data_IF_125025725666
#
_entry.id   IF_125025725666
#
_cell.length_a   1.000
_cell.length_b   1.000
_cell.length_c   1.000
_cell.angle_alpha   90.00
_cell.angle_beta   90.00
_cell.angle_gamma   90.00
#
_symmetry.space_group_name_H-M   'P 1'
#
loop_
_entity.id
_entity.type
_entity.pdbx_description
1 polymer ?
#
# COMPACT_ATOMS: atom_id res chain seq x y z
N UNK A 1 -29.31 -67.69 14.42
CA UNK A 1 -30.11 -65.96 14.79
C UNK A 1 -28.74 -65.32 14.67
N UNK A 2 -28.45 -64.29 13.95
CA UNK A 2 -27.72 -63.06 13.29
C UNK A 2 -28.39 -62.18 14.53
N UNK A 3 -27.31 -61.01 15.00
CA UNK A 3 -27.97 -60.23 15.39
C UNK A 3 -27.13 -58.87 14.79
N UNK A 4 -27.83 -58.58 14.20
CA UNK A 4 -27.26 -57.44 13.43
C UNK A 4 -27.05 -55.86 13.91
N UNK A 5 -26.27 -54.96 13.48
CA UNK A 5 -25.75 -53.55 13.06
C UNK A 5 -26.44 -52.84 14.28
N UNK A 6 -25.24 -51.65 15.30
CA UNK A 6 -25.49 -50.36 15.18
C UNK A 6 -23.83 -50.02 14.72
N UNK A 7 -23.82 -50.10 13.53
CA UNK A 7 -22.09 -48.97 12.94
C UNK A 7 -22.31 -47.63 13.83
N UNK A 8 -21.70 -47.56 14.94
CA UNK A 8 -21.62 -46.02 15.09
C UNK A 8 -20.77 -45.24 14.49
N UNK A 9 -21.55 -43.92 13.36
CA UNK A 9 -21.04 -43.29 12.86
C UNK A 9 -20.07 -42.27 13.56
N UNK A 10 -18.67 -43.05 13.79
CA UNK A 10 -17.85 -41.83 14.31
C UNK A 10 -17.57 -40.71 13.79
N UNK A 11 -18.14 -39.75 14.02
CA UNK A 11 -17.60 -38.20 13.01
C UNK A 11 -16.72 -37.73 13.74
N UNK A 12 -15.98 -37.93 13.37
CA UNK A 12 -14.41 -37.36 13.57
C UNK A 12 -14.48 -36.09 13.07
N UNK A 13 -14.31 -34.76 13.58
CA UNK A 13 -13.59 -33.23 13.09
C UNK A 13 -12.18 -33.51 12.31
N UNK A 14 -12.06 -34.02 11.51
CA UNK A 14 -10.83 -33.18 11.08
C UNK A 14 -10.63 -32.15 11.22
N UNK A 15 -9.07 -31.32 11.54
CA UNK A 15 -9.15 -29.66 11.20
C UNK A 15 -8.15 -29.84 9.75
N UNK A 16 -9.40 -30.10 8.62
CA UNK A 16 -9.25 -29.68 7.19
C UNK A 16 -9.51 -28.28 7.36
N UNK A 17 -8.44 -27.41 7.44
CA UNK A 17 -7.98 -26.36 6.69
C UNK A 17 -6.49 -25.37 7.62
N UNK A 18 -5.48 -25.75 7.91
CA UNK A 18 -4.00 -25.26 7.91
C UNK A 18 -3.95 -24.55 6.22
N UNK A 19 -4.54 -23.61 6.13
CA UNK A 19 -3.55 -22.68 5.22
C UNK A 19 -2.35 -22.40 4.57
N UNK A 20 -1.92 -23.23 4.63
CA UNK A 20 -0.30 -23.60 4.07
C UNK A 20 -0.17 -21.92 3.60
N UNK A 21 0.87 -21.04 4.17
CA UNK A 21 0.94 -20.20 3.60
C UNK A 21 2.19 -20.52 2.63
N UNK A 22 2.33 -20.41 0.88
CA UNK A 22 3.11 -21.19 0.36
C UNK A 22 4.82 -20.52 0.91
N UNK A 23 5.70 -21.12 0.96
CA UNK A 23 7.03 -20.95 1.56
C UNK A 23 7.82 -20.30 0.21
N UNK A 24 7.40 -19.95 -0.55
CA UNK A 24 7.74 -19.73 -1.62
C UNK A 24 6.87 -18.42 -2.29
N UNK A 25 6.42 -17.53 -1.62
CA UNK A 25 6.48 -16.17 -2.35
C UNK A 25 7.65 -15.09 -2.33
N UNK A 26 8.35 -15.79 -3.37
CA UNK A 26 9.34 -14.59 -4.03
C UNK A 26 8.35 -13.57 -4.53
N UNK A 27 8.58 -12.46 -4.00
CA UNK A 27 8.34 -10.92 -4.10
C UNK A 27 9.15 -10.88 -5.56
N UNK A 28 8.37 -11.21 -7.02
CA UNK A 28 9.34 -10.78 -8.16
C UNK A 28 9.64 -9.21 -7.80
N UNK A 29 11.26 -8.98 -7.53
CA UNK A 29 11.88 -7.95 -7.65
C UNK A 29 11.85 -7.35 -9.24
N UNK A 30 10.83 -6.73 -9.63
CA UNK A 30 10.67 -5.97 -10.33
C UNK A 30 12.25 -5.29 -11.34
N UNK A 31 13.37 -5.58 -11.71
CA UNK A 31 14.58 -4.79 -12.17
C UNK A 31 14.08 -4.00 -12.47
N UNK A 32 13.60 -2.97 -11.90
CA UNK A 32 13.26 -1.55 -12.20
C UNK A 32 14.51 -0.92 -12.10
N UNK A 33 15.20 -0.51 -13.88
CA UNK A 33 16.38 -0.10 -13.71
C UNK A 33 16.50 1.45 -12.78
N UNK A 34 17.93 1.38 -12.07
CA UNK A 34 17.70 2.02 -11.01
C UNK A 34 17.93 3.80 -11.38
N UNK A 35 16.61 4.24 -11.31
CA UNK A 35 16.98 5.84 -12.15
C UNK A 35 16.72 6.40 -10.88
N UNK A 36 17.65 7.30 -9.84
CA UNK A 36 17.58 8.33 -9.13
C UNK A 36 16.45 8.29 -7.68
N UNK A 37 15.98 7.74 -7.54
CA UNK A 37 14.63 7.82 -6.67
C UNK A 37 14.45 7.06 -5.39
N UNK A 38 16.20 6.17 -4.90
CA UNK A 38 16.54 5.64 -3.73
C UNK A 38 16.70 6.88 -2.52
N UNK A 39 16.59 8.39 -2.80
CA UNK A 39 17.21 9.31 -2.00
C UNK A 39 15.96 9.62 -1.38
N UNK A 40 14.46 9.43 -1.65
CA UNK A 40 13.33 9.92 -1.50
C UNK A 40 12.59 8.89 -0.53
N UNK A 41 12.64 7.73 -0.52
CA UNK A 41 12.22 7.02 0.24
C UNK A 41 12.62 6.59 1.50
N UNK A 42 14.09 7.35 1.67
CA UNK A 42 15.00 6.66 3.05
C UNK A 42 14.66 7.50 4.49
N UNK A 43 12.86 8.56 4.13
CA UNK A 43 13.19 9.04 5.13
C UNK A 43 11.53 8.71 6.24
N UNK A 44 11.19 7.95 5.92
CA UNK A 44 9.98 7.10 7.10
C UNK A 44 10.82 6.75 8.01
N UNK A 45 10.40 7.46 9.10
CA UNK A 45 11.16 6.69 10.76
C UNK A 45 10.56 5.27 10.74
N UNK A 46 11.22 4.39 11.17
CA UNK A 46 10.40 2.95 11.21
C UNK A 46 10.05 2.71 13.02
N UNK A 47 8.97 3.14 13.45
CA UNK A 47 8.74 3.44 15.13
C UNK A 47 8.23 2.25 14.96
N UNK A 48 8.36 1.18 14.94
CA UNK A 48 7.76 0.11 16.11
C UNK A 48 7.92 0.39 17.59
N UNK A 49 7.05 0.89 18.29
CA UNK A 49 6.61 1.26 19.57
C UNK A 49 5.88 -0.23 20.23
N UNK A 50 6.27 -1.34 20.77
CA UNK A 50 6.26 -2.56 21.52
C UNK A 50 6.37 -2.13 22.93
N UNK A 51 4.87 -1.72 23.80
CA UNK A 51 4.50 -1.72 24.75
C UNK A 51 4.69 -3.74 25.63
N UNK A 52 6.30 -3.19 26.43
CA UNK A 52 6.34 -4.40 26.83
C UNK A 52 5.79 -3.75 28.66
N UNK A 53 6.00 -4.94 29.19
CA UNK A 53 5.26 -5.09 31.07
C UNK A 53 3.87 -5.01 31.10
N UNK A 54 3.03 -5.48 31.80
CA UNK A 54 3.50 -6.72 32.91
C UNK A 54 2.33 -5.91 33.83
N UNK A 55 0.98 -6.54 33.66
CA UNK A 55 0.29 -6.09 34.93
C UNK A 55 -0.44 -7.60 35.27
N UNK A 56 0.33 -8.24 36.29
CA UNK A 56 -0.07 -9.61 37.55
C UNK A 56 -1.43 -9.32 37.51
N UNK A 57 -2.24 -10.32 37.11
CA UNK A 57 -3.82 -10.84 37.58
C UNK A 57 -3.87 -11.26 38.89
N UNK A 58 -3.69 -10.61 39.86
CA UNK A 58 -4.41 -11.21 41.28
C UNK A 58 -5.63 -11.92 40.98
N UNK A 59 -5.83 -13.47 40.77
CA UNK A 59 -7.26 -13.76 41.28
C UNK A 59 -7.78 -13.59 42.53
N UNK A 60 -9.18 -13.02 42.22
CA UNK A 60 -10.26 -12.93 43.22
C UNK A 60 -10.57 -14.34 44.44
N UNK A 61 -9.73 -14.47 45.41
CA UNK A 61 -10.00 -15.38 46.13
C UNK A 61 -11.74 -15.77 46.23
N UNK A 62 -12.00 -17.10 45.96
CA UNK A 62 -13.54 -17.18 45.97
C UNK A 62 -13.51 -17.56 47.62
N UNK A 63 -14.98 -17.07 47.91
CA UNK A 63 -15.11 -17.31 49.46
C UNK A 63 -16.36 -18.71 49.09
N UNK A 64 -15.86 -19.80 49.54
CA UNK A 64 -16.63 -21.10 49.18
C UNK A 64 -17.20 -20.94 50.85
N UNK A 65 -18.50 -20.35 50.65
CA UNK A 65 -19.77 -20.37 51.86
C UNK A 65 -20.46 -22.00 51.67
N UNK A 66 -20.06 -23.03 52.50
CA UNK A 66 -20.70 -24.51 52.84
C UNK A 66 -21.81 -23.94 53.90
N UNK A 67 -23.24 -24.48 52.92
CA UNK A 67 -24.25 -24.67 53.50
C UNK A 67 -25.12 -25.94 53.35
N UNK A 68 -25.26 -26.87 53.89
CA UNK A 68 -26.21 -28.07 54.26
C UNK A 68 -27.48 -27.90 54.21
N UNK A 69 -27.98 -27.54 53.40
CA UNK A 69 -29.12 -28.46 53.00
C UNK A 69 -29.90 -27.84 51.36
N UNK A 70 -30.02 -29.48 50.57
CA UNK A 70 -30.99 -29.18 49.47
C UNK A 70 -30.34 -29.23 48.46
N UNK A 71 -29.87 -30.99 47.66
CA UNK A 71 -29.47 -31.31 46.81
C UNK A 71 -29.99 -30.58 45.65
N UNK A 72 -31.39 -30.90 45.17
CA UNK A 72 -32.28 -29.39 44.28
C UNK A 72 -31.17 -28.30 44.10
N UNK A 73 -31.04 -27.54 45.06
CA UNK A 73 -30.91 -26.34 45.05
C UNK A 73 -29.57 -25.94 44.41
N UNK A 74 -28.44 -27.11 44.64
CA UNK A 74 -26.76 -27.43 44.27
C UNK A 74 -27.13 -27.93 42.94
N UNK A 75 -28.01 -28.65 42.34
CA UNK A 75 -28.30 -28.87 41.03
C UNK A 75 -28.60 -28.15 40.02
N UNK A 76 -29.81 -27.40 40.67
CA UNK A 76 -30.35 -26.29 39.74
C UNK A 76 -29.26 -25.18 39.17
N UNK A 77 -28.55 -24.72 40.59
CA UNK A 77 -27.38 -24.08 40.41
C UNK A 77 -26.18 -24.17 39.38
N UNK A 78 -25.71 -25.97 39.26
CA UNK A 78 -24.28 -26.29 38.13
C UNK A 78 -25.17 -26.13 36.75
N UNK A 79 -26.35 -26.33 36.65
CA UNK A 79 -27.54 -26.72 35.48
C UNK A 79 -27.11 -25.02 34.87
N UNK A 80 -27.55 -23.92 35.64
CA UNK A 80 -26.70 -22.21 35.33
C UNK A 80 -25.69 -22.37 34.88
N UNK A 81 -24.90 -22.86 35.69
CA UNK A 81 -23.88 -22.20 35.49
C UNK A 81 -23.47 -22.93 34.23
N UNK A 82 -23.59 -24.50 34.03
CA UNK A 82 -22.95 -24.72 32.49
C UNK A 82 -23.76 -24.43 31.27
N UNK A 83 -25.18 -23.84 31.81
CA UNK A 83 -25.87 -22.76 30.45
C UNK A 83 -25.36 -21.57 29.99
N UNK A 84 -24.85 -21.42 31.35
CA UNK A 84 -23.85 -19.32 31.33
C UNK A 84 -23.06 -19.99 30.41
N UNK A 85 -21.80 -20.98 30.89
CA UNK A 85 -20.93 -21.63 30.08
C UNK A 85 -20.81 -22.02 28.53
N UNK A 86 -22.11 -22.65 28.37
CA UNK A 86 -22.24 -22.62 26.83
C UNK A 86 -22.52 -20.96 26.48
N UNK A 87 -23.07 -20.76 26.39
CA UNK A 87 -23.79 -19.53 25.82
C UNK A 87 -22.25 -18.26 25.86
N UNK A 88 -21.49 -18.39 26.82
CA UNK A 88 -20.58 -18.00 26.24
C UNK A 88 -19.37 -18.34 25.57
N UNK A 89 -19.17 -19.33 25.36
CA UNK A 89 -18.62 -20.54 24.49
C UNK A 89 -18.41 -20.33 22.99
N UNK A 90 -20.24 -20.25 22.76
CA UNK A 90 -20.72 -19.77 21.30
C UNK A 90 -20.52 -18.17 21.23
N UNK A 91 -20.74 -17.64 22.44
CA UNK A 91 -20.65 -16.27 21.70
C UNK A 91 -18.87 -15.51 21.84
N UNK A 92 -18.39 -16.10 22.05
CA UNK A 92 -16.66 -16.29 21.94
C UNK A 92 -16.09 -16.50 20.66
N UNK A 93 -16.83 -17.88 20.54
CA UNK A 93 -16.28 -18.65 19.04
C UNK A 93 -16.94 -17.33 17.31
N UNK A 94 -18.32 -16.78 17.89
CA UNK A 94 -18.20 -16.11 16.98
C UNK A 94 -18.04 -14.72 17.11
N UNK A 95 -17.36 -13.90 18.11
CA UNK A 95 -16.76 -13.10 18.23
C UNK A 95 -15.46 -13.35 18.01
N UNK A 96 -14.81 -14.18 17.85
CA UNK A 96 -13.60 -14.24 17.39
C UNK A 96 -13.95 -14.65 16.33
N UNK A 97 -14.84 -15.35 15.56
CA UNK A 97 -14.88 -15.38 14.26
C UNK A 97 -14.74 -14.04 13.51
N UNK A 98 -16.08 -12.89 14.07
CA UNK A 98 -15.94 -12.07 13.46
C UNK A 98 -14.61 -11.26 13.68
N UNK A 99 -14.01 -11.10 14.43
CA UNK A 99 -12.60 -10.61 15.03
C UNK A 99 -11.93 -10.93 13.18
N UNK A 100 -11.71 -12.36 13.60
CA UNK A 100 -10.94 -12.57 12.02
C UNK A 100 -11.40 -12.25 10.48
N UNK A 101 -12.60 -12.04 10.53
CA UNK A 101 -13.51 -11.64 9.25
C UNK A 101 -13.22 -10.41 9.09
N UNK A 102 -13.19 -9.66 10.14
CA UNK A 102 -12.45 -7.66 10.05
C UNK A 102 -11.50 -7.97 9.92
N UNK A 103 -10.48 -7.92 10.51
CA UNK A 103 -8.93 -8.16 10.01
C UNK A 103 -8.40 -8.94 9.13
N UNK A 104 -9.38 -9.90 8.36
CA UNK A 104 -9.47 -10.31 7.02
C UNK A 104 -9.42 -9.44 5.92
N UNK A 105 -10.67 -9.09 5.92
CA UNK A 105 -11.05 -7.81 5.08
C UNK A 105 -10.15 -6.33 5.19
N UNK A 106 -9.42 -6.06 5.97
CA UNK A 106 -8.98 -4.91 6.21
C UNK A 106 -7.25 -5.22 5.75
N UNK A 107 -7.03 -6.61 5.56
CA UNK A 107 -6.23 -7.25 4.76
C UNK A 107 -5.90 -7.21 3.52
N UNK A 108 -6.79 -7.45 2.58
CA UNK A 108 -7.85 -7.64 1.55
C UNK A 108 -7.99 -6.17 1.05
N UNK A 109 -8.33 -5.34 1.79
CA UNK A 109 -8.46 -3.65 1.41
C UNK A 109 -6.75 -3.45 1.64
N UNK A 110 -6.02 -3.22 2.51
CA UNK A 110 -4.95 -2.81 2.09
C UNK A 110 -3.85 -3.60 1.33
N UNK A 111 -4.00 -4.63 0.86
CA UNK A 111 -3.83 -5.02 -0.36
C UNK A 111 -4.12 -4.76 -1.88
N UNK A 112 -5.42 -4.15 -1.88
CA UNK A 112 -5.86 -3.88 -2.69
C UNK A 112 -6.08 -2.52 -3.02
N UNK A 113 -5.59 -2.04 -1.98
CA UNK A 113 -4.64 -0.08 -2.59
C UNK A 113 -3.04 -0.34 -2.57
N UNK A 114 -2.31 -1.37 -2.40
CA UNK A 114 -1.13 -1.56 -2.59
C UNK A 114 -1.23 -2.36 -4.36
N UNK A 115 -1.70 -2.55 -4.83
CA UNK A 115 -1.94 -3.20 -6.13
C UNK A 115 -2.08 -2.08 -7.26
N UNK A 116 -3.43 -1.21 -6.62
CA UNK A 116 -3.43 0.32 -7.31
C UNK A 116 -2.56 0.86 -7.17
N UNK A 117 -2.08 1.75 -6.03
CA UNK A 117 -0.66 2.41 -6.13
C UNK A 117 0.07 1.60 -6.80
N UNK A 118 0.69 0.50 -6.96
CA UNK A 118 1.43 0.29 -7.81
C UNK A 118 1.59 -0.11 -9.43
N UNK A 119 0.30 0.11 -9.17
CA UNK A 119 -0.58 0.11 -11.18
C UNK A 119 -0.55 1.56 -11.78
N UNK A 120 -1.11 2.69 -10.51
CA UNK A 120 -0.77 3.86 -10.81
C UNK A 120 0.61 4.80 -11.00
N UNK A 121 1.80 4.00 -9.94
CA UNK A 121 2.89 4.21 -10.13
C UNK A 121 3.68 4.08 -11.40
N UNK A 122 3.40 2.78 -11.89
CA UNK A 122 3.84 2.30 -13.14
C UNK A 122 3.42 2.69 -14.39
N UNK A 123 2.28 3.45 -14.46
CA UNK A 123 1.19 4.28 -15.10
C UNK A 123 1.48 5.81 -15.07
N UNK A 124 2.20 6.24 -13.97
CA UNK A 124 2.82 7.78 -13.91
C UNK A 124 4.19 7.22 -14.60
N UNK A 125 5.04 6.47 -14.29
CA UNK A 125 6.71 6.59 -14.75
C UNK A 125 6.52 6.16 -16.47
N UNK A 126 5.34 5.38 -16.85
CA UNK A 126 5.54 5.25 -18.59
C UNK A 126 4.99 7.04 -18.97
N UNK A 127 3.84 7.39 -18.62
CA UNK A 127 3.74 8.93 -18.72
C UNK A 127 5.04 10.02 -18.98
N UNK A 128 5.61 9.85 -17.90
CA UNK A 128 7.06 10.49 -17.48
C UNK A 128 7.88 10.44 -19.07
N UNK A 129 8.24 8.80 -18.75
CA UNK A 129 9.08 8.59 -19.85
C UNK A 129 8.81 8.98 -21.47
N UNK A 130 7.68 9.13 -21.59
CA UNK A 130 6.53 9.42 -22.77
C UNK A 130 6.79 10.95 -23.05
N UNK A 131 7.11 11.31 -21.92
CA UNK A 131 7.27 12.93 -22.28
C UNK A 131 8.72 13.21 -22.03
N UNK A 132 9.61 12.81 -21.59
CA UNK A 132 11.08 12.89 -21.89
C UNK A 132 11.35 12.70 -23.03
N UNK A 133 10.84 11.97 -23.40
CA UNK A 133 11.11 11.10 -25.34
C UNK A 133 10.78 12.17 -26.21
N UNK A 134 9.45 12.65 -26.00
CA UNK A 134 8.98 13.73 -26.99
C UNK A 134 9.70 15.05 -26.73
N UNK A 135 9.90 15.65 -25.37
CA UNK A 135 10.77 16.46 -25.07
C UNK A 135 12.31 17.13 -25.28
N UNK A 136 13.06 15.29 -25.47
CA UNK A 136 14.05 15.04 -25.95
C UNK A 136 14.06 15.11 -27.38
N UNK A 137 12.91 14.95 -28.51
CA UNK A 137 12.54 15.20 -29.88
C UNK A 137 12.99 16.62 -29.81
N UNK A 138 11.90 16.82 -29.21
CA UNK A 138 11.37 18.83 -29.46
C UNK A 138 13.19 19.36 -29.04
N UNK A 139 13.78 19.52 -27.97
CA UNK A 139 15.35 19.88 -28.07
C UNK A 139 16.16 19.58 -29.38
N UNK A 140 16.61 18.59 -29.83
CA UNK A 140 16.78 17.65 -31.07
C UNK A 140 16.88 18.49 -31.94
N UNK A 141 15.01 19.03 -32.38
CA UNK A 141 14.74 19.62 -33.21
C UNK A 141 14.94 21.21 -33.36
N UNK A 142 14.71 21.81 -31.89
CA UNK A 142 15.09 23.37 -32.02
C UNK A 142 16.25 23.43 -32.03
N UNK A 143 17.41 22.86 -31.34
CA UNK A 143 18.66 22.59 -31.72
C UNK A 143 19.39 23.00 -33.72
N UNK A 144 18.80 22.10 -34.01
CA UNK A 144 18.53 21.77 -35.49
C UNK A 144 18.20 23.14 -36.41
N UNK A 145 16.98 23.40 -36.29
CA UNK A 145 16.57 25.28 -36.61
C UNK A 145 17.31 26.07 -36.41
N UNK A 146 18.17 25.93 -34.77
CA UNK A 146 19.00 27.24 -35.00
C UNK A 146 20.34 26.85 -35.51
N UNK A 147 20.96 26.11 -35.53
CA UNK A 147 22.01 25.80 -36.51
C UNK A 147 21.28 26.21 -38.01
N UNK A 148 20.45 25.99 -38.51
CA UNK A 148 20.42 26.45 -39.80
C UNK A 148 19.91 27.62 -40.30
N UNK A 149 18.91 28.32 -38.97
CA UNK A 149 18.81 29.89 -38.91
C UNK A 149 20.56 30.62 -39.15
N UNK A 150 21.24 29.84 -38.14
CA UNK A 150 22.61 30.47 -37.99
C UNK A 150 23.29 30.58 -39.40
N UNK A 151 23.17 29.38 -40.13
CA UNK A 151 24.18 29.05 -41.68
C UNK A 151 23.17 30.58 -42.43
N UNK A 152 21.54 30.04 -42.43
CA UNK A 152 21.29 30.68 -43.21
C UNK A 152 21.90 32.59 -43.15
N UNK A 153 21.83 32.97 -41.82
CA UNK A 153 21.71 33.89 -41.65
C UNK A 153 24.06 34.64 -41.89
N UNK A 154 24.35 33.71 -41.79
CA UNK A 154 26.25 33.85 -42.01
C UNK A 154 26.14 33.94 -43.87
N UNK A 155 25.15 33.12 -44.37
CA UNK A 155 25.08 33.19 -45.91
C UNK A 155 24.52 34.50 -46.23
N UNK A 156 23.87 34.80 -45.27
CA UNK A 156 23.09 36.35 -45.95
C UNK A 156 24.07 37.64 -45.35
N UNK A 157 25.04 37.15 -44.55
CA UNK A 157 26.31 38.51 -44.37
C UNK A 157 27.23 38.24 -45.44
N UNK A 158 27.16 37.58 -45.77
CA UNK A 158 28.78 37.00 -46.66
C UNK A 158 27.75 37.68 -47.82
N UNK A 159 26.51 37.42 -48.58
CA UNK A 159 26.50 38.14 -49.67
C UNK A 159 26.64 39.53 -49.09
N UNK A 160 25.89 39.92 -48.10
CA UNK A 160 26.03 41.15 -47.97
C UNK A 160 26.96 42.34 -47.84
N UNK A 161 28.02 41.85 -48.02
CA UNK A 161 29.87 42.06 -47.72
C UNK A 161 29.68 42.72 -49.48
N UNK A 162 29.44 41.87 -50.00
CA UNK A 162 29.43 42.46 -51.73
C UNK A 162 28.43 43.87 -51.69
N UNK A 163 27.82 44.19 -50.65
CA UNK A 163 27.08 45.56 -51.13
C UNK A 163 26.88 46.45 -50.09
N UNK A 164 27.91 47.29 -49.82
CA UNK A 164 28.35 48.22 -48.89
C UNK A 164 26.98 48.95 -48.62
N UNK A 165 26.18 48.07 -47.89
CA UNK A 165 25.59 49.03 -46.35
C UNK A 165 25.59 48.34 -45.08
N UNK A 166 25.68 49.19 -43.88
CA UNK A 166 26.17 48.81 -42.49
C UNK A 166 24.73 48.15 -42.08
N UNK A 167 24.02 46.66 -42.60
CA UNK A 167 22.75 46.75 -41.26
C UNK A 167 23.75 46.04 -39.70
N UNK A 168 23.36 47.28 -38.65
CA UNK A 168 23.24 46.18 -37.22
C UNK A 168 22.51 44.97 -36.95
N UNK A 169 22.74 43.95 -37.32
CA UNK A 169 21.95 42.87 -36.74
C UNK A 169 22.46 42.83 -35.66
N UNK A 170 21.69 43.28 -34.29
CA UNK A 170 21.79 42.89 -32.93
C UNK A 170 21.92 41.92 -32.66
N UNK A 171 22.84 41.42 -31.74
CA UNK A 171 22.99 39.93 -31.43
C UNK A 171 21.45 39.89 -30.33
N UNK A 172 20.53 39.21 -30.71
CA UNK A 172 19.73 39.11 -29.57
C UNK A 172 19.91 37.94 -29.07
N UNK A 173 21.05 37.53 -28.38
CA UNK A 173 21.32 37.01 -27.48
C UNK A 173 20.48 35.59 -26.91
N UNK A 174 20.97 34.69 -26.91
CA UNK A 174 19.95 33.84 -25.89
C UNK A 174 18.74 33.96 -24.69
N UNK A 175 17.88 33.80 -25.44
CA UNK A 175 16.67 33.70 -24.82
C UNK A 175 16.42 32.16 -24.16
N UNK A 176 17.07 32.11 -22.61
CA UNK A 176 16.74 31.33 -21.33
C UNK A 176 15.73 30.64 -21.59
N UNK A 177 15.59 29.32 -22.25
CA UNK A 177 14.61 28.32 -22.18
C UNK A 177 13.78 28.31 -20.83
N UNK A 178 12.71 29.17 -20.69
CA UNK A 178 12.25 29.50 -19.43
C UNK A 178 11.71 28.17 -18.66
N UNK A 179 12.08 27.41 -17.97
CA UNK A 179 11.42 26.33 -17.06
C UNK A 179 11.36 27.32 -15.89
N UNK A 180 9.79 27.79 -16.07
CA UNK A 180 9.42 28.51 -15.17
C UNK A 180 8.84 27.60 -14.47
N UNK A 181 9.24 27.73 -12.76
CA UNK A 181 8.48 27.03 -11.73
C UNK A 181 7.29 27.02 -11.34
N UNK A 182 6.27 26.34 -12.27
CA UNK A 182 4.86 26.46 -11.81
C UNK A 182 4.42 26.88 -10.05
N UNK A 183 4.01 28.09 -9.95
CA UNK A 183 3.95 27.98 -8.89
C UNK A 183 2.45 27.53 -8.06
N UNK A 184 2.36 26.77 -7.82
CA UNK A 184 0.82 26.22 -7.47
C UNK A 184 0.08 27.27 -6.64
N UNK A 185 -0.60 28.12 -7.12
CA UNK A 185 -1.72 28.89 -6.71
C UNK A 185 -2.82 27.80 -6.18
N UNK A 186 -2.78 26.80 -5.39
CA UNK A 186 -3.38 26.30 -4.73
C UNK A 186 -4.34 27.10 -3.28
N UNK A 187 -5.56 27.57 -3.78
CA UNK A 187 -6.25 28.04 -3.80
C UNK A 187 -6.67 27.71 -1.98
N UNK A 188 -6.50 28.58 -1.12
CA UNK A 188 -6.94 28.61 0.39
C UNK A 188 -8.53 28.38 -0.14
N UNK A 189 -9.01 27.02 0.65
CA UNK A 189 -10.50 26.79 0.71
C UNK A 189 -10.67 26.57 2.32
N UNK A 190 -11.41 26.80 3.38
CA UNK A 190 -12.47 26.26 4.45
C UNK A 190 -10.98 26.84 5.29
N UNK A 191 -11.55 27.81 6.96
CA UNK A 191 -12.87 27.66 7.41
C UNK A 191 -13.29 28.63 7.62
#
# INVERSE_FOLDING_TARGET
MVPSEIRGVNYLPQPENSFQIPQNFVLPQNEIPNFHLNNLLNSLPTNYHYPSAGHEFAPPSCLSSNSTTSDEADELQFNIIDERKHRRMISNRESARRSRMRKQKHLDELWSQVVRLRTENNNLVDKLNHVSESHDKVVQENARLKEETFDLRQMVADMQIGNSFPCNMEDFGEIPCSTSPHKDDSSKIQD
#
